data_IF_644251690496
#
_entry.id   IF_644251690496
#
_cell.length_a   1.000
_cell.length_b   1.000
_cell.length_c   1.000
_cell.angle_alpha   90.00
_cell.angle_beta   90.00
_cell.angle_gamma   90.00
#
_symmetry.space_group_name_H-M   'P 1'
#
loop_
_entity.id
_entity.type
_entity.pdbx_description
1 polymer ?
#
# COMPACT_ATOMS: atom_id res chain seq x y z
N UNK A 1 1.22 -17.54 19.69
CA UNK A 1 2.55 -16.42 20.24
C UNK A 1 3.35 -16.41 18.66
N UNK A 2 3.57 -17.60 17.97
CA UNK A 2 4.33 -17.27 16.86
C UNK A 2 4.25 -16.00 15.55
N UNK A 3 2.90 -16.25 15.21
CA UNK A 3 2.07 -15.42 13.98
C UNK A 3 1.52 -13.79 15.21
N UNK A 4 2.06 -13.91 16.13
CA UNK A 4 1.16 -12.55 16.98
C UNK A 4 3.34 -11.90 16.96
N UNK A 5 4.06 -12.30 17.12
CA UNK A 5 6.04 -11.63 16.59
C UNK A 5 6.09 -11.80 15.29
N UNK A 6 5.85 -12.18 14.84
CA UNK A 6 5.46 -12.13 13.30
C UNK A 6 5.26 -11.00 12.40
N UNK A 7 3.85 -10.50 12.87
CA UNK A 7 3.33 -9.66 12.95
C UNK A 7 4.02 -8.14 13.69
N UNK A 8 4.02 -8.00 14.47
CA UNK A 8 5.05 -7.30 15.52
C UNK A 8 6.21 -7.27 14.48
N UNK A 9 7.34 -8.13 14.32
CA UNK A 9 8.15 -7.79 13.29
C UNK A 9 7.95 -6.94 12.11
N UNK A 10 6.74 -7.11 11.14
CA UNK A 10 6.88 -6.17 10.26
C UNK A 10 6.32 -4.68 10.76
N UNK A 11 5.33 -5.10 11.61
CA UNK A 11 5.17 -3.38 12.13
C UNK A 11 6.07 -2.48 12.36
N UNK A 12 7.57 -2.98 13.05
CA UNK A 12 8.59 -2.34 13.43
C UNK A 12 9.26 -2.09 11.88
N UNK A 13 9.57 -2.74 10.72
CA UNK A 13 9.88 -3.03 9.37
C UNK A 13 9.36 -2.03 9.12
N UNK A 14 7.95 -1.55 8.89
CA UNK A 14 7.24 -0.48 8.48
C UNK A 14 7.99 0.66 8.90
N UNK A 15 8.18 1.02 10.17
CA UNK A 15 8.33 2.06 10.41
C UNK A 15 8.89 3.61 10.01
N UNK A 16 10.57 2.82 9.16
CA UNK A 16 11.01 4.00 8.66
C UNK A 16 10.61 4.23 7.46
N UNK A 17 10.30 3.67 6.67
CA UNK A 17 9.19 4.05 5.54
C UNK A 17 7.86 4.77 5.69
N UNK A 18 7.39 4.73 6.64
CA UNK A 18 6.33 5.21 7.05
C UNK A 18 6.70 6.74 7.41
N UNK A 19 7.79 7.32 8.48
CA UNK A 19 8.47 8.20 9.01
C UNK A 19 9.03 9.04 7.91
N UNK A 20 9.65 8.12 6.75
CA UNK A 20 9.83 8.93 5.31
C UNK A 20 8.71 9.13 4.56
N UNK A 21 7.82 8.77 4.59
CA UNK A 21 6.84 8.68 3.69
C UNK A 21 5.80 10.64 3.90
N UNK A 22 5.75 10.25 5.43
CA UNK A 22 5.25 11.18 6.40
C UNK A 22 5.61 12.63 5.92
N UNK A 23 7.24 12.66 6.35
CA UNK A 23 8.33 13.74 6.37
C UNK A 23 8.33 14.47 4.39
N UNK A 24 8.41 13.33 3.52
CA UNK A 24 7.91 13.83 1.99
C UNK A 24 6.85 14.55 2.02
N UNK A 25 5.74 13.78 2.61
CA UNK A 25 4.06 14.46 2.65
C UNK A 25 4.38 15.87 3.02
N UNK A 26 5.05 16.15 3.97
CA UNK A 26 4.80 17.62 4.76
C UNK A 26 6.11 18.47 3.84
N UNK A 27 6.78 17.75 2.93
CA UNK A 27 7.86 19.15 1.90
C UNK A 27 6.59 19.15 1.14
N UNK A 28 5.84 18.23 0.81
CA UNK A 28 4.94 18.42 -0.67
C UNK A 28 3.85 19.00 -0.48
N UNK A 29 3.23 19.57 1.27
CA UNK A 29 2.03 19.64 1.27
C UNK A 29 1.83 21.28 0.85
N UNK A 30 3.04 22.47 1.11
CA UNK A 30 2.36 23.24 0.40
C UNK A 30 2.48 23.60 -0.48
N UNK A 31 3.17 22.86 -1.60
CA UNK A 31 3.35 23.17 -3.03
C UNK A 31 1.83 22.37 -3.52
N UNK A 32 1.47 20.89 -3.09
CA UNK A 32 0.04 20.65 -3.38
C UNK A 32 -0.83 21.59 -3.11
N UNK A 33 -1.03 22.24 -1.54
CA UNK A 33 -2.30 22.55 -1.73
C UNK A 33 -2.22 24.05 -2.34
N UNK A 34 -1.12 24.85 -2.61
CA UNK A 34 -0.97 26.05 -3.55
C UNK A 34 -1.40 25.69 -5.14
N UNK A 35 -1.16 24.17 -5.46
CA UNK A 35 -1.79 24.25 -6.90
C UNK A 35 -3.48 23.46 -6.30
N UNK A 36 -3.85 23.35 -5.54
CA UNK A 36 -5.41 23.25 -5.62
C UNK A 36 -5.35 24.27 -5.45
N UNK A 37 -5.47 25.48 -4.92
CA UNK A 37 -6.15 26.83 -4.41
C UNK A 37 -6.17 27.50 -5.82
N UNK A 38 -5.44 27.08 -6.38
CA UNK A 38 -4.83 27.81 -7.90
C UNK A 38 -5.93 27.01 -9.34
N UNK A 39 -6.92 25.81 -9.25
CA UNK A 39 -7.44 25.03 -9.58
C UNK A 39 -8.69 25.39 -8.86
N UNK A 40 -9.05 26.64 -7.84
CA UNK A 40 -10.62 26.45 -7.24
C UNK A 40 -10.62 25.61 -6.67
N UNK A 41 -9.90 24.81 -6.14
CA UNK A 41 -10.18 23.10 -5.55
C UNK A 41 -9.76 23.52 -4.00
N UNK A 42 -10.47 23.21 -2.73
CA UNK A 42 -10.31 22.97 -1.30
C UNK A 42 -10.24 21.40 -0.52
N UNK A 43 -9.32 21.46 0.05
CA UNK A 43 -9.17 19.75 0.84
C UNK A 43 -9.66 20.34 2.27
N UNK A 44 -10.51 19.39 2.58
CA UNK A 44 -10.86 19.13 4.00
C UNK A 44 -9.77 18.45 5.12
N UNK A 45 -9.66 19.00 6.25
CA UNK A 45 -8.81 18.41 7.09
C UNK A 45 -9.30 16.98 6.94
N UNK A 46 -10.36 15.71 7.19
CA UNK A 46 -10.12 14.90 7.16
C UNK A 46 -9.73 13.80 5.88
N UNK A 47 -9.87 14.77 4.59
CA UNK A 47 -9.32 14.36 3.34
C UNK A 47 -7.97 14.18 3.64
N UNK A 48 -6.89 15.86 4.36
CA UNK A 48 -5.60 15.67 4.25
C UNK A 48 -5.15 14.19 5.55
N UNK A 49 -6.05 14.51 6.58
CA UNK A 49 -5.50 13.13 7.16
C UNK A 49 -5.35 11.35 6.94
N UNK A 50 -6.29 11.28 5.35
CA UNK A 50 -6.60 9.79 4.92
C UNK A 50 -5.31 9.97 3.94
N UNK A 51 -5.11 11.33 3.61
CA UNK A 51 -3.85 11.07 2.71
C UNK A 51 -2.61 10.94 3.12
N UNK A 52 -2.47 11.54 4.18
CA UNK A 52 -1.27 11.16 5.33
C UNK A 52 -1.14 9.62 5.34
N UNK A 53 -2.24 9.08 5.81
CA UNK A 53 -2.59 7.60 6.30
C UNK A 53 -2.19 6.54 5.14
N UNK A 54 -2.58 7.17 4.03
CA UNK A 54 -2.08 6.54 3.18
C UNK A 54 -0.92 6.37 2.35
N UNK A 55 0.03 7.94 2.10
CA UNK A 55 1.54 7.88 2.00
C UNK A 55 2.05 6.99 3.25
N UNK A 56 1.26 7.11 4.22
CA UNK A 56 2.59 6.27 5.36
C UNK A 56 2.62 4.93 5.41
N UNK A 57 1.16 4.37 5.24
CA UNK A 57 0.93 2.93 4.54
C UNK A 57 2.08 2.40 3.50
N UNK A 58 1.58 2.91 2.14
CA UNK A 58 2.44 3.44 0.90
C UNK A 58 4.21 2.74 1.16
N UNK A 59 4.77 3.80 2.00
CA UNK A 59 6.07 4.45 2.50
C UNK A 59 6.02 2.79 3.72
N UNK A 60 5.65 2.52 3.96
CA UNK A 60 6.02 1.41 5.18
C UNK A 60 5.77 -0.20 4.20
N UNK A 61 4.58 -0.42 3.25
CA UNK A 61 4.37 -1.45 2.41
C UNK A 61 5.96 -1.18 1.53
N UNK A 62 6.67 -0.18 1.21
CA UNK A 62 7.91 -0.45 0.19
C UNK A 62 9.01 -0.75 1.24
N UNK A 63 9.06 -0.57 2.49
CA UNK A 63 9.99 -1.13 3.22
C UNK A 63 10.12 -2.36 3.19
N UNK A 64 8.64 -3.29 3.95
CA UNK A 64 8.77 -4.07 3.82
C UNK A 64 8.65 -5.55 2.00
N UNK A 65 8.02 -4.82 0.76
CA UNK A 65 8.31 -5.06 -0.21
C UNK A 65 9.62 -5.08 -0.70
N UNK A 66 9.91 -3.66 -1.04
CA UNK A 66 11.04 -3.61 -1.79
C UNK A 66 12.37 -3.86 -1.51
N UNK A 67 12.76 -4.29 0.12
CA UNK A 67 13.91 -4.54 0.41
C UNK A 67 14.30 -6.30 0.52
N UNK A 68 15.83 -6.26 0.34
CA UNK A 68 16.39 -8.07 0.58
C UNK A 68 15.29 -8.91 1.86
N UNK A 69 15.25 -10.07 1.70
CA UNK A 69 15.44 -10.90 2.91
C UNK A 69 16.29 -10.42 4.02
N UNK A 70 15.70 -10.39 5.21
CA UNK A 70 16.31 -10.38 6.44
C UNK A 70 16.62 -8.60 6.48
N UNK A 71 16.27 -8.07 5.66
CA UNK A 71 16.78 -6.47 5.71
C UNK A 71 15.52 -6.28 6.83
N UNK A 72 16.64 -4.89 7.95
CA UNK A 72 15.79 -3.98 8.90
C UNK A 72 16.90 -3.17 8.66
N UNK A 73 16.68 -1.91 8.84
CA UNK A 73 16.87 -0.49 8.77
C UNK A 73 17.76 -0.23 10.16
N UNK A 74 16.77 -0.88 11.35
CA UNK A 74 17.79 -0.78 12.88
C UNK A 74 18.75 -1.88 12.46
N UNK A 75 18.47 -2.92 12.37
CA UNK A 75 19.85 -3.75 12.43
C UNK A 75 21.17 -3.23 11.31
N UNK A 76 20.80 -2.38 10.26
CA UNK A 76 21.47 -1.89 9.33
C UNK A 76 22.74 -0.82 10.31
N UNK A 77 21.48 0.14 10.63
CA UNK A 77 21.77 1.06 11.70
C UNK A 77 23.25 0.03 12.55
N UNK A 78 23.09 -0.94 13.17
CA UNK A 78 23.47 -0.68 14.18
C UNK A 78 24.40 -1.84 13.94
N UNK A 79 24.23 -2.43 13.44
CA UNK A 79 25.30 -3.77 13.25
C UNK A 79 25.86 -3.82 11.45
N UNK A 80 25.93 -3.01 10.41
CA UNK A 80 25.69 -3.11 9.54
C UNK A 80 24.80 -3.67 8.49
N UNK A 81 25.18 -3.71 7.33
CA UNK A 81 24.75 -4.39 6.20
C UNK A 81 25.45 -5.33 5.78
N UNK A 82 25.50 -6.57 5.67
CA UNK A 82 26.58 -7.64 5.17
C UNK A 82 26.32 -8.12 4.17
N UNK A 83 24.99 -7.63 3.66
CA UNK A 83 24.36 -8.80 2.11
C UNK A 83 24.43 -8.42 0.96
N UNK A 84 24.18 -8.46 -0.23
CA UNK A 84 24.13 -7.77 -1.46
C UNK A 84 22.77 -7.43 -1.35
N UNK A 85 22.57 -6.22 -1.42
CA UNK A 85 21.19 -5.58 -1.76
C UNK A 85 20.55 -5.88 -2.97
N UNK A 86 21.18 -6.05 -3.97
CA UNK A 86 20.99 -6.83 -5.46
C UNK A 86 21.45 -8.36 -5.62
N UNK A 87 20.44 -9.05 -6.07
CA UNK A 87 20.62 -10.53 -6.58
C UNK A 87 19.64 -10.94 -7.13
N UNK A 88 19.68 -11.39 -7.91
CA UNK A 88 18.94 -12.25 -8.70
C UNK A 88 18.06 -13.57 -7.99
N UNK A 89 16.77 -12.75 -8.30
CA UNK A 89 15.83 -14.23 -7.14
C UNK A 89 15.20 -14.73 -8.35
N UNK A 90 14.35 -15.91 -8.23
CA UNK A 90 13.96 -17.16 -9.13
C UNK A 90 12.21 -16.67 -9.07
N UNK A 91 11.84 -16.88 -10.44
CA UNK A 91 10.61 -17.03 -10.92
C UNK A 91 9.70 -18.06 -10.68
N UNK A 92 8.57 -18.30 -9.82
CA UNK A 92 7.40 -19.12 -9.69
C UNK A 92 6.14 -18.64 -10.74
N UNK A 93 6.04 -19.58 -11.46
CA UNK A 93 4.62 -19.52 -12.70
C UNK A 93 3.73 -20.34 -12.43
N UNK A 94 4.22 -21.15 -11.30
CA UNK A 94 3.03 -22.47 -10.92
C UNK A 94 2.10 -21.89 -9.66
N UNK A 95 0.59 -21.29 -10.56
CA UNK A 95 -0.57 -20.97 -10.05
C UNK A 95 -0.56 -22.04 -8.71
N UNK A 96 -1.35 -21.47 -7.48
CA UNK A 96 -1.65 -22.30 -6.44
C UNK A 96 -0.79 -23.33 -5.94
N UNK A 97 0.76 -23.00 -5.70
CA UNK A 97 1.63 -24.18 -5.20
C UNK A 97 1.95 -23.19 -3.69
N UNK A 98 1.91 -21.86 -3.38
CA UNK A 98 1.71 -21.43 -2.25
C UNK A 98 0.50 -22.31 -1.09
N UNK A 99 -0.61 -22.55 -2.13
CA UNK A 99 -1.45 -23.19 -1.31
C UNK A 99 -1.25 -24.53 -0.94
N UNK A 100 -0.77 -24.88 -1.70
CA UNK A 100 -0.43 -26.46 -1.39
C UNK A 100 0.86 -26.71 -0.54
N UNK A 101 2.03 -25.88 -0.17
CA UNK A 101 3.48 -26.14 0.44
C UNK A 101 3.05 -25.69 1.92
N UNK A 102 2.66 -24.85 2.53
CA UNK A 102 2.43 -24.35 3.46
C UNK A 102 1.42 -24.88 4.75
N UNK A 103 1.90 -25.01 6.13
CA UNK A 103 1.51 -25.32 7.23
C UNK A 103 0.72 -24.00 8.05
N UNK A 104 1.14 -22.89 7.01
CA UNK A 104 1.15 -21.35 7.71
C UNK A 104 0.54 -20.78 6.30
N UNK A 105 -0.75 -21.28 5.32
CA UNK A 105 -1.23 -21.15 4.72
C UNK A 105 -2.10 -20.31 4.81
N UNK A 106 -3.25 -19.69 5.56
CA UNK A 106 -3.94 -18.91 6.10
C UNK A 106 -3.64 -18.01 6.21
N UNK A 107 -2.25 -17.66 7.06
CA UNK A 107 -1.84 -16.62 6.86
C UNK A 107 -1.13 -15.55 5.83
N UNK A 108 -0.50 -16.78 5.35
CA UNK A 108 0.13 -15.81 4.10
C UNK A 108 -1.11 -15.75 2.99
N UNK A 109 -1.95 -16.36 2.79
CA UNK A 109 -3.30 -15.76 1.84
C UNK A 109 -3.92 -14.38 2.24
N UNK A 110 -4.40 -14.65 3.50
CA UNK A 110 -4.81 -13.54 4.38
C UNK A 110 -4.40 -12.39 4.57
N UNK A 111 -2.76 -12.55 4.76
CA UNK A 111 -1.63 -11.57 4.86
C UNK A 111 -1.86 -11.10 3.65
N UNK A 112 -1.51 -11.31 2.40
CA UNK A 112 -1.34 -10.91 1.25
C UNK A 112 -2.44 -10.36 0.72
N UNK A 113 -3.94 -10.57 1.11
CA UNK A 113 -4.73 -10.08 0.66
C UNK A 113 -5.52 -8.31 1.26
N UNK A 114 -5.30 -8.65 2.99
CA UNK A 114 -4.99 -7.77 4.07
C UNK A 114 -4.02 -6.54 3.96
N UNK A 115 -2.99 -6.71 3.65
CA UNK A 115 -2.05 -5.88 3.24
C UNK A 115 -2.41 -5.04 1.88
N UNK A 116 -3.00 -5.49 0.78
CA UNK A 116 -3.58 -5.16 -0.53
C UNK A 116 -4.58 -3.86 -0.53
N UNK A 117 -5.97 -4.31 0.55
CA UNK A 117 -6.79 -3.83 0.90
C UNK A 117 -7.01 -2.18 0.77
N UNK A 118 -5.93 -1.77 1.25
CA UNK A 118 -5.61 0.11 1.42
C UNK A 118 -5.39 0.37 -0.18
N UNK A 119 -4.64 -0.14 -1.32
CA UNK A 119 -4.41 -0.15 -2.67
C UNK A 119 -5.96 0.36 -3.33
N UNK A 120 -7.18 -0.19 -2.61
CA UNK A 120 -7.93 -0.42 -3.36
C UNK A 120 -9.43 0.55 -2.61
N UNK A 121 -9.16 0.45 -1.15
CA UNK A 121 -9.61 1.50 -0.53
C UNK A 121 -9.11 2.70 -0.37
N UNK A 122 -8.28 3.20 -0.10
CA UNK A 122 -8.09 4.75 -0.14
C UNK A 122 -8.26 5.45 -1.36
N UNK A 123 -7.88 4.83 -2.72
CA UNK A 123 -8.29 5.69 -4.14
C UNK A 123 -9.60 5.91 -4.30
N UNK A 124 -10.72 5.12 -4.03
CA UNK A 124 -12.15 5.16 -4.07
C UNK A 124 -12.60 5.88 -2.84
N UNK A 125 -12.18 5.96 -1.68
CA UNK A 125 -12.40 7.04 -0.72
C UNK A 125 -12.12 8.98 -1.12
N UNK A 126 -10.98 8.48 -1.82
CA UNK A 126 -10.61 10.35 -2.19
C UNK A 126 -10.74 10.17 -3.84
N UNK A 127 -11.21 9.27 -4.62
CA UNK A 127 -11.16 9.95 -5.60
C UNK A 127 -12.52 9.86 -6.47
N UNK A 128 -13.30 10.71 -6.91
CA UNK A 128 -14.44 10.56 -7.69
C UNK A 128 -14.61 10.07 -8.74
N UNK A 129 -15.60 8.84 -9.36
CA UNK A 129 -14.99 8.22 -10.19
C UNK A 129 -14.48 7.21 -10.35
N UNK A 130 -13.87 6.45 -8.89
CA UNK A 130 -12.91 5.36 -8.70
C UNK A 130 -13.48 4.02 -9.31
N UNK A 131 -13.39 3.03 -10.29
CA UNK A 131 -14.09 2.37 -10.27
C UNK A 131 -13.46 1.02 -10.47
N UNK A 132 -13.99 -0.16 -10.28
CA UNK A 132 -13.73 -1.25 -10.27
C UNK A 132 -12.50 -1.97 -10.78
N UNK A 133 -12.63 -1.30 -12.47
CA UNK A 133 -11.72 -1.42 -13.46
C UNK A 133 -10.26 -0.58 -12.84
N UNK A 134 -10.72 0.54 -12.49
CA UNK A 134 -9.31 0.98 -11.96
C UNK A 134 -8.63 0.61 -11.00
N UNK A 135 -9.53 -0.14 -9.96
CA UNK A 135 -9.31 -0.97 -8.88
C UNK A 135 -8.64 -2.17 -9.56
N UNK A 136 -8.81 -2.68 -10.44
CA UNK A 136 -7.86 -4.18 -11.04
C UNK A 136 -6.77 -3.47 -11.46
N UNK A 137 -6.50 -2.44 -12.63
CA UNK A 137 -5.47 -2.16 -12.82
C UNK A 137 -4.15 -1.49 -12.36
N UNK A 138 -4.99 -1.07 -10.88
CA UNK A 138 -3.80 -0.32 -9.50
C UNK A 138 -3.78 -1.67 -9.33
N UNK A 139 -4.64 -2.43 -8.55
CA UNK A 139 -3.71 -3.89 -8.13
C UNK A 139 -2.66 -4.60 -9.15
N UNK A 140 -3.00 -4.68 -10.27
CA UNK A 140 -2.33 -5.62 -11.12
C UNK A 140 -0.65 -4.36 -11.46
N UNK A 141 -0.86 -3.41 -11.41
CA UNK A 141 0.37 -2.50 -11.91
C UNK A 141 1.32 -2.05 -10.19
N UNK A 142 0.39 -2.42 -9.26
CA UNK A 142 1.50 -2.00 -8.28
C UNK A 142 2.20 -3.61 -7.63
N UNK A 143 1.28 -4.98 -7.48
CA UNK A 143 1.77 -5.73 -7.30
C UNK A 143 3.15 -6.45 -8.60
N UNK A 144 2.57 -5.99 -9.69
CA UNK A 144 3.35 -6.11 -10.59
C UNK A 144 4.43 -5.57 -10.82
N UNK A 145 5.04 -4.16 -10.70
CA UNK A 145 6.07 -3.52 -9.34
C UNK A 145 6.56 -4.16 -8.59
N UNK A 146 6.06 -4.61 -7.54
CA UNK A 146 6.47 -4.85 -6.43
C UNK A 146 7.09 -6.30 -7.11
N UNK A 147 6.80 -7.34 -7.69
CA UNK A 147 6.88 -8.90 -8.14
C UNK A 147 8.28 -8.70 -8.69
N UNK A 148 8.16 -7.67 -9.81
CA UNK A 148 9.30 -7.37 -10.61
C UNK A 148 10.79 -7.05 -10.45
N UNK A 149 10.42 -5.94 -8.94
CA UNK A 149 11.44 -5.72 -7.69
C UNK A 149 12.05 -6.46 -7.06
N UNK A 150 10.80 -7.60 -6.41
CA UNK A 150 11.76 -8.49 -5.75
C UNK A 150 12.31 -9.64 -6.67
N UNK A 151 11.94 -9.92 -7.77
CA UNK A 151 13.18 -10.65 -8.42
C UNK A 151 14.72 -9.75 -8.47
N UNK A 152 14.51 -8.87 -8.41
CA UNK A 152 15.91 -7.71 -8.83
C UNK A 152 16.60 -8.02 -7.51
N UNK A 153 16.08 -7.92 -6.16
CA UNK A 153 16.66 -8.14 -4.49
C UNK A 153 16.23 -9.54 -3.72
N UNK A 154 16.29 -10.53 -5.23
CA UNK A 154 16.64 -11.68 -4.56
C UNK A 154 15.42 -12.16 -3.74
N UNK A 155 14.62 -12.32 -4.14
CA UNK A 155 13.26 -12.36 -3.94
C UNK A 155 12.34 -13.46 -4.47
N UNK A 156 11.51 -14.04 -4.81
CA UNK A 156 10.58 -14.89 -5.54
C UNK A 156 10.28 -13.72 -6.33
N UNK A 157 9.60 -13.91 -7.44
CA UNK A 157 8.65 -13.26 -8.35
C UNK A 157 7.70 -14.80 -8.76
N UNK A 158 6.23 -14.23 -7.72
CA UNK A 158 5.34 -15.41 -7.56
C UNK A 158 4.17 -14.73 -7.83
N UNK A 159 3.58 -15.98 -8.88
CA UNK A 159 1.94 -15.97 -9.59
C UNK A 159 1.02 -15.60 -8.49
N UNK A 160 0.46 -16.42 -7.17
CA UNK A 160 -0.05 -16.30 -6.75
C UNK A 160 0.05 -15.10 -5.58
N UNK A 161 1.30 -14.37 -5.52
CA UNK A 161 1.13 -12.84 -4.94
C UNK A 161 0.22 -11.91 -5.80
N UNK A 162 0.94 -12.16 -7.32
CA UNK A 162 0.21 -10.99 -7.74
C UNK A 162 -1.21 -11.09 -7.90
N UNK A 163 -1.87 -12.50 -7.78
CA UNK A 163 -3.40 -12.99 -7.88
C UNK A 163 -3.86 -12.49 -6.82
N UNK A 164 -3.69 -12.97 -5.43
CA UNK A 164 -3.85 -12.11 -3.91
C UNK A 164 -3.47 -10.73 -4.01
N UNK A 165 -3.03 -10.26 -4.04
CA UNK A 165 -2.63 -8.35 -3.90
C UNK A 165 -3.82 -8.19 -4.91
N UNK A 166 -3.68 -8.83 -6.07
CA UNK A 166 -5.04 -7.86 -7.21
C UNK A 166 -6.60 -8.21 -6.22
N UNK A 167 -6.63 -9.23 -5.95
CA UNK A 167 -7.90 -9.78 -5.41
C UNK A 167 -7.82 -8.68 -3.73
N UNK A 168 -6.85 -8.96 -2.87
CA UNK A 168 -6.88 -7.77 -2.11
C UNK A 168 -7.46 -5.95 -2.43
N UNK A 169 -6.87 -5.89 -3.55
CA UNK A 169 -7.07 -4.42 -4.13
C UNK A 169 -9.01 -4.60 -4.16
N UNK A 170 -9.67 -5.08 -5.22
CA UNK A 170 -10.18 -5.59 -5.57
C UNK A 170 -11.46 -5.17 -4.33
N UNK A 171 -11.17 -6.40 -3.52
CA UNK A 171 -12.02 -6.45 -1.90
C UNK A 171 -11.96 -5.10 -1.53
N UNK A 172 -11.11 -4.32 -0.92
CA UNK A 172 -10.35 -2.97 -0.57
C UNK A 172 -11.49 -1.92 -1.49
N UNK A 173 -11.47 -2.25 -2.19
CA UNK A 173 -12.78 -1.16 -3.50
C UNK A 173 -14.08 -1.48 -3.01
N UNK A 174 -14.84 -3.05 -3.30
CA UNK A 174 -15.73 -3.21 -2.42
C UNK A 174 -16.11 -2.89 -1.26
N UNK A 175 -15.12 -3.19 -0.17
CA UNK A 175 -15.40 -2.94 1.01
C UNK A 175 -15.96 -1.37 1.50
N UNK A 176 -15.07 -0.43 -0.07
CA UNK A 176 -15.39 1.08 0.64
C UNK A 176 -16.65 1.73 -0.30
N UNK A 177 -16.90 0.69 -1.39
CA UNK A 177 -18.49 1.19 -1.84
C UNK A 177 -19.69 0.82 -1.04
N UNK A 178 -19.74 -0.32 -0.25
CA UNK A 178 -20.51 -1.01 0.75
C UNK A 178 -20.49 0.17 1.73
N UNK A 179 -19.34 0.71 2.14
CA UNK A 179 -19.65 1.31 3.07
C UNK A 179 -19.92 2.97 2.74
N UNK A 180 -19.77 3.62 1.27
CA UNK A 180 -20.60 4.46 0.84
C UNK A 180 -21.50 4.61 0.64
N UNK A 181 -22.42 3.02 0.24
CA UNK A 181 -23.94 3.60 0.18
C UNK A 181 -24.62 3.43 1.50
N UNK A 182 -24.15 3.24 2.73
CA UNK A 182 -24.79 3.54 3.93
C UNK A 182 -24.30 4.70 4.88
N UNK A 183 -23.20 5.67 4.45
CA UNK A 183 -22.39 6.74 5.14
C UNK A 183 -23.84 8.27 4.25
N UNK A 184 -23.86 9.11 4.76
CA UNK A 184 -24.19 10.46 4.82
C UNK A 184 -23.36 10.71 3.44
N UNK A 185 -23.61 11.55 2.58
CA UNK A 185 -22.90 12.52 1.71
C UNK A 185 -21.96 13.27 1.78
N UNK A 186 -21.97 14.26 3.63
CA UNK A 186 -21.41 14.93 4.00
C UNK A 186 -20.07 14.25 4.38
N UNK A 187 -19.57 12.85 4.57
CA UNK A 187 -18.47 11.90 4.54
C UNK A 187 -17.65 11.99 3.77
N UNK A 188 -18.16 12.01 2.34
CA UNK A 188 -17.19 11.90 1.53
C UNK A 188 -15.75 12.68 1.36
N UNK A 189 -14.71 12.49 1.28
CA UNK A 189 -13.86 12.93 1.24
C UNK A 189 -12.93 13.53 -0.31
N UNK A 190 -14.16 13.78 -0.54
CA UNK A 190 -13.55 14.09 -2.12
C UNK A 190 -12.86 15.92 -2.45
N UNK A 191 -12.33 16.34 -2.65
CA UNK A 191 -12.25 17.83 -2.76
C UNK A 191 -13.51 18.81 -3.26
N UNK A 192 -13.76 19.59 -2.64
CA UNK A 192 -14.58 20.58 -2.92
C UNK A 192 -14.47 21.87 -3.74
N UNK A 193 -15.27 21.90 -4.15
CA UNK A 193 -14.47 23.66 -5.27
C UNK A 193 -15.09 24.94 -4.13
N UNK A 194 -13.43 26.02 -4.40
CA UNK A 194 -13.95 27.14 -3.26
C UNK A 194 -15.42 27.63 -4.22
N UNK A 195 -16.53 28.03 -3.25
CA UNK A 195 -17.44 28.76 -4.02
C UNK A 195 -16.56 30.04 -3.91
N UNK A 196 -17.30 30.73 -5.32
CA UNK A 196 -16.79 32.56 -5.02
C UNK A 196 -17.71 33.15 -4.45
N UNK A 197 -17.41 34.11 -3.20
CA UNK A 197 -18.05 34.62 -2.41
C UNK A 197 -18.15 35.73 -3.90
N UNK A 198 -19.58 35.98 -4.19
CA UNK A 198 -19.82 36.89 -5.31
C UNK A 198 -20.39 38.40 -4.75
#
# INVERSE_FOLDING_TARGET
MRYVWMTWSYLVKMLPGMLAALALYGCLYSRRMGKLKTMGLASSRGREAVLVLSWMFCGGMAMVTLTPWGFSLFDVLRWGWAGPFFQLGYVNLVPFQTFCLSGVLLYTLLGNVIMFLPFGFFPALLWRGYTWKRALVTGLCVTGFIECWQLIVGRAFDIDDLMLNTLGTLCGFWLWKGLDARMPRGLRMHCKEIESET
#
